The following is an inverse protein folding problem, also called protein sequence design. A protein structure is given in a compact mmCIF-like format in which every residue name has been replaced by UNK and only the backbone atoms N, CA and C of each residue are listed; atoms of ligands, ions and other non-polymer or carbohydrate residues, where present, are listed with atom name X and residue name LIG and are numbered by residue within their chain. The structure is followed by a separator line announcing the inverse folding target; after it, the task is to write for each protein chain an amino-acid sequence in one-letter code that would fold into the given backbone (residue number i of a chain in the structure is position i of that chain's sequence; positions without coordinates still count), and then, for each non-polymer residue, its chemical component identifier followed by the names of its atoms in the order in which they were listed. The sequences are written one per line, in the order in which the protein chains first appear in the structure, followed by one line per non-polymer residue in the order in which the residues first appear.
data_IF_180662736205
#
_entry.id   IF_180662736205
#
_cell.length_a   1.000
_cell.length_b   1.000
_cell.length_c   1.000
_cell.angle_alpha   90.00
_cell.angle_beta   90.00
_cell.angle_gamma   90.00
#
_symmetry.space_group_name_H-M   'P 1'
#
loop_
_entity.id
_entity.type
_entity.pdbx_description
1 polymer ?
#
# COMPACT_ATOMS: atom_id res chain seq x y z
N UNK A 1 -15.53 13.45 -6.62
CA UNK A 1 -14.67 13.62 -4.91
C UNK A 1 -14.49 12.07 -4.96
N UNK A 2 -13.37 11.94 -4.09
CA UNK A 2 -13.42 10.19 -3.89
C UNK A 2 -15.02 9.72 -2.63
N UNK A 3 -15.09 8.63 -2.52
CA UNK A 3 -15.72 8.19 -1.96
C UNK A 3 -15.46 7.30 -1.12
N UNK A 4 -15.59 6.74 0.16
CA UNK A 4 -15.22 5.60 0.48
C UNK A 4 -14.07 5.38 0.53
N UNK A 5 -13.56 3.68 0.82
CA UNK A 5 -12.34 3.52 0.86
C UNK A 5 -11.42 2.89 -0.42
N UNK A 6 -10.18 2.30 -0.78
CA UNK A 6 -9.39 1.86 -1.65
C UNK A 6 -10.29 0.99 -2.33
N UNK A 7 -10.98 0.05 -1.81
CA UNK A 7 -12.14 -0.89 -2.38
C UNK A 7 -12.88 -0.05 -3.80
N UNK A 8 -13.63 0.56 -2.99
CA UNK A 8 -14.17 1.72 -3.27
C UNK A 8 -14.49 2.34 -4.91
N UNK A 9 -12.94 3.19 -4.49
CA UNK A 9 -12.48 3.29 -5.42
C UNK A 9 -12.49 3.09 -7.01
N UNK A 10 -11.78 1.57 -6.73
CA UNK A 10 -11.85 0.76 -7.67
C UNK A 10 -13.15 -0.24 -8.38
N UNK A 11 -14.40 -0.33 -7.36
CA UNK A 11 -15.76 0.08 -8.00
C UNK A 11 -16.15 1.47 -8.63
N UNK A 12 -15.67 2.10 -8.21
CA UNK A 12 -15.93 3.60 -8.86
C UNK A 12 -15.67 3.10 -10.39
N UNK A 13 -14.12 2.92 -10.57
CA UNK A 13 -13.65 2.99 -12.14
C UNK A 13 -14.43 1.95 -12.78
N UNK A 14 -15.22 0.77 -12.20
CA UNK A 14 -15.97 -0.17 -13.02
C UNK A 14 -17.61 0.00 -13.08
N UNK A 15 -17.81 1.42 -12.20
CA UNK A 15 -19.06 1.32 -12.65
C UNK A 15 -19.48 2.87 -13.37
N UNK A 16 -17.58 2.97 -13.63
CA UNK A 16 -17.68 4.10 -14.97
C UNK A 16 -17.81 5.78 -14.32
N UNK A 17 -17.79 5.52 -12.85
CA UNK A 17 -17.97 6.88 -12.26
C UNK A 17 -16.83 7.59 -12.54
N UNK A 18 -15.39 6.93 -12.55
CA UNK A 18 -14.48 7.84 -12.69
C UNK A 18 -13.53 6.80 -13.69
N UNK A 19 -12.43 7.27 -14.58
CA UNK A 19 -11.67 7.02 -15.22
C UNK A 19 -10.30 6.42 -14.58
N UNK A 20 -9.92 7.45 -13.63
CA UNK A 20 -8.99 6.70 -12.41
C UNK A 20 -8.89 6.90 -11.13
N UNK A 21 -8.67 6.21 -9.99
CA UNK A 21 -8.45 6.18 -9.04
C UNK A 21 -7.27 6.25 -8.18
N UNK A 22 -6.95 6.65 -6.76
CA UNK A 22 -6.07 6.43 -5.91
C UNK A 22 -6.57 5.54 -4.95
N UNK A 23 -5.28 4.66 -4.64
CA UNK A 23 -5.07 3.68 -3.77
C UNK A 23 -4.37 3.41 -3.25
N UNK A 24 -3.84 1.58 -2.31
CA UNK A 24 -3.03 1.26 -1.89
C UNK A 24 -2.94 -0.16 -3.01
N UNK A 25 -1.79 -0.37 -3.66
CA UNK A 25 -1.72 -1.71 -4.57
C UNK A 25 -2.04 -3.15 -3.57
N UNK A 26 -2.08 -3.38 -2.40
CA UNK A 26 -2.30 -4.10 -2.00
C UNK A 26 -3.97 -4.41 -1.97
N UNK A 27 -4.61 -3.57 -1.79
CA UNK A 27 -5.90 -3.78 -1.85
C UNK A 27 -7.15 -4.04 -3.04
N UNK A 28 -5.72 -3.66 -4.80
CA UNK A 28 -6.02 -4.18 -5.70
C UNK A 28 -5.79 -5.77 -6.03
N UNK A 29 -4.30 -6.04 -5.15
CA UNK A 29 -4.36 -7.36 -5.13
C UNK A 29 -5.35 -8.53 -4.19
N UNK A 30 -5.80 -7.42 -2.82
CA UNK A 30 -6.61 -8.40 -2.70
C UNK A 30 -8.27 -9.10 -2.77
N UNK A 31 -8.50 -7.85 -3.87
CA UNK A 31 -9.96 -8.30 -4.55
C UNK A 31 -9.65 -8.95 -6.05
N UNK A 32 -8.59 -9.41 -6.56
CA UNK A 32 -7.91 -10.04 -7.84
C UNK A 32 -7.92 -11.79 -6.44
N UNK A 33 -7.36 -11.75 -5.74
CA UNK A 33 -7.83 -12.85 -5.17
C UNK A 33 -9.12 -13.32 -4.61
N UNK A 34 -9.58 -12.18 -4.48
CA UNK A 34 -11.21 -12.71 -3.49
C UNK A 34 -12.45 -13.44 -4.98
N UNK A 35 -12.57 -14.17 -5.17
CA UNK A 35 -13.66 -14.77 -6.57
C UNK A 35 -15.12 -13.49 -6.88
N UNK A 36 -15.77 -13.25 -5.51
CA UNK A 36 -16.49 -11.90 -5.68
C UNK A 36 -16.52 -10.58 -6.19
N UNK A 37 -15.22 -10.44 -5.25
CA UNK A 37 -14.54 -9.14 -6.15
C UNK A 37 -13.96 -8.86 -7.15
N UNK A 38 -13.18 -9.97 -7.48
CA UNK A 38 -12.11 -10.29 -8.88
C UNK A 38 -12.96 -9.61 -10.08
N UNK A 39 -14.04 -9.77 -10.14
CA UNK A 39 -15.05 -9.28 -11.50
C UNK A 39 -14.68 -7.93 -11.74
N UNK A 40 -14.74 -7.37 -10.49
CA UNK A 40 -14.79 -5.66 -10.18
C UNK A 40 -13.16 -5.09 -10.51
N UNK A 41 -11.85 -5.87 -10.09
CA UNK A 41 -10.94 -5.60 -10.17
C UNK A 41 -10.26 -5.82 -11.24
N UNK A 42 -11.03 -6.80 -12.33
CA UNK A 42 -10.37 -7.21 -13.60
C UNK A 42 -11.05 -5.90 -14.40
N UNK A 43 -12.19 -5.05 -14.05
CA UNK A 43 -12.21 -3.70 -15.10
C UNK A 43 -11.41 -2.54 -14.68
N UNK A 44 -10.37 -2.82 -13.53
CA UNK A 44 -9.37 -1.53 -13.77
C UNK A 44 -7.94 -2.34 -14.27
N UNK A 45 -6.85 -1.39 -14.18
CA UNK A 45 -5.56 -1.74 -13.62
C UNK A 45 -4.85 -0.95 -13.07
N UNK A 46 -3.00 -1.64 -12.56
CA UNK A 46 -2.44 -0.97 -11.49
C UNK A 46 -1.83 -0.05 -12.72
N UNK A 47 -1.33 0.88 -12.68
CA UNK A 47 -0.56 2.20 -12.92
C UNK A 47 0.36 2.67 -12.46
N UNK A 48 1.37 2.93 -11.93
CA UNK A 48 2.64 3.64 -11.12
C UNK A 48 2.57 4.78 -11.75
N UNK A 49 2.65 6.25 -10.63
CA UNK A 49 3.24 7.38 -11.47
C UNK A 49 4.15 7.77 -11.48
N UNK A 50 4.06 8.78 -11.58
CA UNK A 50 5.42 9.68 -12.16
C UNK A 50 6.66 8.86 -12.41
N UNK A 51 6.69 8.23 -13.38
CA UNK A 51 7.92 7.13 -13.61
C UNK A 51 8.92 7.43 -14.58
N UNK A 52 8.84 8.77 -15.31
CA UNK A 52 9.81 9.88 -15.79
C UNK A 52 10.22 10.68 -15.27
N UNK A 53 9.46 10.90 -13.76
CA UNK A 53 9.99 11.81 -12.61
C UNK A 53 10.59 11.65 -11.36
N UNK A 54 10.17 11.56 -10.63
CA UNK A 54 10.73 10.86 -8.88
C UNK A 54 10.59 9.61 -8.48
N UNK A 55 9.17 8.93 -9.20
CA UNK A 55 9.09 7.56 -9.03
C UNK A 55 7.74 7.67 -7.87
N UNK A 56 7.46 6.75 -8.44
CA UNK A 56 5.76 6.12 -7.39
C UNK A 56 5.99 6.46 -5.39
N UNK A 57 5.44 7.11 -4.90
CA UNK A 57 5.45 7.04 -3.92
C UNK A 57 5.06 6.20 -3.25
N UNK A 58 6.10 5.85 -2.01
CA UNK A 58 5.92 4.03 -1.22
C UNK A 58 5.42 4.49 0.17
N UNK A 59 4.02 4.03 -0.04
CA UNK A 59 2.92 3.59 1.20
C UNK A 59 3.70 2.91 2.24
N UNK A 60 4.19 2.99 3.52
CA UNK A 60 4.58 2.00 4.19
C UNK A 60 3.89 1.12 5.24
N UNK A 61 3.71 0.15 5.14
CA UNK A 61 2.99 -1.05 6.62
C UNK A 61 4.53 -0.74 7.88
N UNK A 62 3.75 -0.12 8.87
CA UNK A 62 5.04 -0.44 10.07
C UNK A 62 4.62 -1.24 11.24
N UNK A 63 5.42 -1.27 12.47
CA UNK A 63 5.11 -2.02 13.96
C UNK A 63 6.14 -1.04 14.65
N UNK A 64 5.34 -0.71 16.18
CA UNK A 64 5.86 -0.18 17.24
C UNK A 64 5.63 -1.09 18.45
N UNK A 65 6.42 -0.57 19.38
CA UNK A 65 6.66 -1.38 20.89
C UNK A 65 5.69 -0.42 21.44
N UNK A 66 4.77 -0.54 22.39
CA UNK A 66 4.02 0.44 22.98
C UNK A 66 4.78 0.85 24.52
N UNK A 67 4.52 1.58 24.95
CA UNK A 67 5.66 1.64 26.13
C UNK A 67 5.73 1.10 27.35
N UNK A 68 4.39 0.08 27.59
CA UNK A 68 4.07 -0.70 28.58
C UNK A 68 3.78 -2.16 28.31
N UNK A 69 4.57 -2.59 27.33
CA UNK A 69 4.42 -3.81 26.66
C UNK A 69 4.77 -5.04 27.88
N UNK A 70 3.53 -5.75 27.87
CA UNK A 70 3.55 -6.91 29.31
C UNK A 70 4.62 -7.71 28.56
N UNK A 71 4.74 -7.84 27.49
CA UNK A 71 6.01 -8.76 27.01
C UNK A 71 7.00 -8.74 26.24
N UNK A 72 7.15 -7.89 26.39
CA UNK A 72 8.51 -6.87 25.52
C UNK A 72 9.56 -7.61 24.48
N UNK A 73 10.18 -8.79 25.30
CA UNK A 73 10.93 -9.73 24.95
C UNK A 73 10.34 -10.23 23.53
N UNK A 74 9.70 -10.97 23.90
CA UNK A 74 8.08 -11.80 22.54
C UNK A 74 7.86 -11.12 21.72
N UNK A 75 7.53 -9.68 21.80
CA UNK A 75 7.54 -8.32 20.86
C UNK A 75 8.77 -8.61 20.21
N UNK A 76 10.19 -8.14 20.48
CA UNK A 76 10.85 -7.92 20.24
C UNK A 76 11.49 -8.91 19.07
N UNK A 77 11.14 -10.21 19.65
CA UNK A 77 11.10 -11.36 18.73
C UNK A 77 10.49 -11.35 17.36
N UNK A 78 9.05 -10.77 17.74
CA UNK A 78 8.21 -10.95 16.86
C UNK A 78 8.34 -9.92 15.78
N UNK A 79 8.75 -8.69 16.54
CA UNK A 79 9.28 -7.89 15.15
C UNK A 79 10.42 -7.71 14.38
N UNK A 80 11.61 -8.26 15.38
CA UNK A 80 12.46 -9.15 14.04
C UNK A 80 12.23 -9.81 13.15
N UNK A 81 11.41 -10.93 13.46
CA UNK A 81 10.62 -11.94 12.52
C UNK A 81 10.46 -11.19 11.29
N UNK A 82 9.19 -10.67 11.56
CA UNK A 82 8.57 -9.53 10.51
C UNK A 82 9.52 -9.03 9.29
N UNK A 83 10.76 -8.70 10.34
CA UNK A 83 11.58 -7.84 8.75
C UNK A 83 12.27 -9.37 8.24
N UNK A 84 12.64 -10.22 8.69
CA UNK A 84 13.05 -12.15 7.92
C UNK A 84 12.52 -11.80 6.49
N UNK A 85 13.23 -12.25 5.49
CA UNK A 85 13.07 -13.62 4.59
C UNK A 85 11.52 -13.51 4.47
N UNK A 86 11.72 -14.47 5.61
CA UNK A 86 10.48 -15.45 4.81
C UNK A 86 9.26 -14.80 6.08
N UNK A 87 9.09 -13.97 6.45
CA UNK A 87 7.84 -13.35 6.97
C UNK A 87 7.23 -11.90 5.85
N UNK A 88 8.05 -11.42 5.30
CA UNK A 88 8.20 -10.41 4.17
C UNK A 88 7.57 -11.22 2.84
N UNK A 89 8.04 -12.29 2.61
CA UNK A 89 7.88 -13.20 1.46
C UNK A 89 6.51 -13.90 1.53
N UNK A 90 6.29 -14.23 2.90
CA UNK A 90 4.26 -14.48 3.50
C UNK A 90 3.60 -13.28 3.31
N UNK A 91 4.15 -11.86 3.40
CA UNK A 91 3.33 -10.55 3.38
C UNK A 91 2.96 -10.39 1.84
N UNK A 92 4.16 -10.71 1.20
CA UNK A 92 4.07 -10.43 -0.13
C UNK A 92 2.78 -11.59 -0.95
N UNK A 93 3.04 -12.46 -0.62
CA UNK A 93 2.22 -13.44 -1.30
C UNK A 93 0.23 -13.41 -0.27
N UNK A 94 0.10 -13.26 1.10
CA UNK A 94 -0.52 -13.03 1.72
C UNK A 94 -1.55 -12.11 1.56
N UNK A 95 -0.61 -10.84 1.63
CA UNK A 95 -1.34 -9.03 1.95
C UNK A 95 -0.64 -8.57 0.80
N UNK A 96 -0.26 -9.07 -0.25
CA UNK A 96 -0.41 -8.28 -1.95
C UNK A 96 0.92 -6.98 -1.32
N UNK A 97 2.10 -6.86 -0.40
CA UNK A 97 3.00 -6.01 -0.25
C UNK A 97 3.26 -6.37 -0.43
N UNK A 98 4.75 -5.29 -0.91
CA UNK A 98 5.95 -5.35 -1.70
C UNK A 98 7.22 -5.88 -0.36
N UNK A 99 7.65 -6.52 -0.88
CA UNK A 99 8.73 -6.99 0.68
C UNK A 99 9.89 -5.46 0.70
N UNK A 100 10.03 -5.18 2.05
CA UNK A 100 10.59 -4.13 2.56
C UNK A 100 12.02 -5.01 2.76
N UNK A 101 12.63 -5.95 2.95
CA UNK A 101 13.27 -6.77 2.71
C UNK A 101 13.72 -7.39 1.38
N UNK A 102 15.19 -6.50 0.85
CA UNK A 102 15.66 -7.08 -0.50
C UNK A 102 15.92 -8.65 -0.60
N UNK A 103 15.79 -9.48 0.16
CA UNK A 103 16.32 -10.91 -0.11
C UNK A 103 14.77 -11.56 0.02
N UNK A 104 14.02 -11.14 0.04
CA UNK A 104 12.43 -11.30 -0.02
C UNK A 104 11.80 -11.63 -1.47
N UNK A 105 11.32 -12.68 -1.65
CA UNK A 105 10.88 -12.76 -3.30
C UNK A 105 9.70 -12.18 -2.74
N UNK A 106 8.89 -11.37 -3.73
CA UNK A 106 7.82 -10.92 -4.09
C UNK A 106 6.98 -11.97 -4.60
N UNK A 107 5.20 -11.96 -4.34
CA UNK A 107 4.58 -13.07 -5.34
C UNK A 107 4.57 -13.03 -6.32
N UNK A 108 3.93 -13.59 -7.32
CA UNK A 108 3.80 -14.26 -8.78
C UNK A 108 2.60 -12.40 -9.47
N UNK A 109 2.13 -12.22 -8.38
CA UNK A 109 0.69 -11.24 -8.68
C UNK A 109 1.52 -9.88 -8.61
N UNK A 110 2.46 -9.37 -7.87
CA UNK A 110 3.03 -8.75 -7.77
C UNK A 110 4.17 -8.77 -8.83
N UNK A 111 4.76 -9.83 -9.32
CA UNK A 111 5.94 -9.42 -10.01
C UNK A 111 5.02 -9.44 -11.91
N UNK A 112 3.96 -9.51 -11.77
CA UNK A 112 2.97 -9.21 -12.80
C UNK A 112 2.76 -8.08 -13.30
N UNK A 113 2.69 -7.34 -12.10
CA UNK A 113 2.17 -5.65 -12.09
C UNK A 113 3.60 -5.10 -12.55
N UNK A 114 5.08 -5.81 -12.98
CA UNK A 114 5.83 -5.26 -13.77
C UNK A 114 6.88 -4.58 -13.28
N UNK A 115 7.94 -4.22 -13.07
CA UNK A 115 9.28 -3.33 -12.40
C UNK A 115 8.33 -1.34 -12.33
N UNK A 116 9.08 -0.93 -11.40
CA UNK A 116 8.72 0.50 -11.80
C UNK A 116 9.79 1.22 -10.66
N UNK A 117 9.76 2.30 -10.78
CA UNK A 117 10.48 2.94 -10.09
C UNK A 117 10.13 3.83 -8.88
N UNK A 118 10.95 3.66 -7.77
CA UNK A 118 10.12 4.26 -6.45
C UNK A 118 10.79 5.45 -6.32
N UNK A 119 9.79 6.64 -5.25
CA UNK A 119 10.45 7.66 -4.67
C UNK A 119 11.16 7.28 -3.51
N UNK A 120 12.84 8.16 -3.42
CA UNK A 120 13.17 7.56 -2.62
C UNK A 120 13.63 8.47 -1.17
N UNK A 121 12.21 9.25 -1.20
CA UNK A 121 12.14 10.04 -0.50
C UNK A 121 12.03 9.55 1.51
N UNK A 122 12.82 9.84 2.02
CA UNK A 122 13.09 9.40 3.39
C UNK A 122 11.79 9.27 3.94
N UNK A 123 11.06 8.42 5.09
CA UNK A 123 10.12 8.55 5.82
C UNK A 123 10.31 9.67 6.32
N UNK A 124 11.62 10.18 7.12
CA UNK A 124 11.67 11.14 7.66
C UNK A 124 11.46 12.80 7.22
N UNK A 125 11.45 12.49 5.98
CA UNK A 125 11.18 14.02 5.33
C UNK A 125 9.30 13.78 5.15
N UNK A 126 8.83 12.91 4.57
CA UNK A 126 7.60 12.39 4.14
C UNK A 126 6.62 12.95 5.76
N UNK A 127 7.41 12.75 7.06
CA UNK A 127 6.92 13.50 8.32
C UNK A 127 6.75 14.40 8.23
N UNK A 128 7.76 15.36 8.04
CA UNK A 128 7.72 16.98 7.76
C UNK A 128 6.56 17.56 7.22
N UNK A 129 6.13 17.16 6.34
CA UNK A 129 4.70 17.45 5.72
C UNK A 129 3.46 16.87 6.03
N UNK A 130 3.19 16.35 7.53
CA UNK A 130 2.23 15.44 7.61
C UNK A 130 0.95 16.56 7.76
N UNK A 131 1.55 17.62 8.84
CA UNK A 131 0.55 18.64 9.47
C UNK A 131 -0.17 19.25 8.46
N UNK A 132 0.91 19.77 7.37
CA UNK A 132 0.10 20.72 6.49
C UNK A 132 -0.49 19.39 5.54
N UNK A 133 -0.22 18.60 5.03
CA UNK A 133 -0.89 17.38 4.27
C UNK A 133 -2.39 17.34 5.34
N UNK A 134 -2.43 17.09 6.18
CA UNK A 134 -3.66 16.95 6.77
C UNK A 134 -4.51 18.03 6.37
N UNK A 135 -4.11 19.66 6.96
CA UNK A 135 -4.57 20.55 6.54
C UNK A 135 -5.47 20.80 5.28
N UNK A 136 -4.26 20.49 4.22
CA UNK A 136 -4.90 20.41 2.97
C UNK A 136 -5.92 19.88 2.35
N UNK A 137 -6.19 18.40 3.12
CA UNK A 137 -6.95 17.68 2.76
C UNK A 137 -8.01 17.99 3.19
N UNK A 138 -8.58 18.72 4.78
CA UNK A 138 -9.44 19.53 5.33
C UNK A 138 -10.11 20.46 4.05
N UNK A 139 -9.29 21.84 3.79
CA UNK A 139 -9.15 22.87 3.29
C UNK A 139 -10.17 22.44 1.93
N UNK A 140 -9.80 21.38 0.86
CA UNK A 140 -10.08 20.95 -0.09
C UNK A 140 -11.43 19.96 -0.09
N UNK A 141 -11.62 19.84 1.43
CA UNK A 141 -13.14 18.79 1.37
C UNK A 141 -12.69 17.43 1.06
N UNK A 142 -11.29 17.06 0.55
CA UNK A 142 -11.49 15.26 -0.12
C UNK A 142 -12.24 14.72 0.25
N UNK A 143 -12.94 14.35 1.72
CA UNK A 143 -13.28 13.22 1.94
C UNK A 143 -14.70 13.45 2.57
N UNK A 144 -15.29 14.92 1.82
CA UNK A 144 -16.49 15.45 2.43
C UNK A 144 -17.64 15.22 1.22
#
# INVERSE_FOLDING_TARGET
KPQGGDRDQIKAIRDNVCDVAIGNSYYYGKMLDNDEQRPWAEKARIEFPDQNGVGTHMNISGMAMTKYAPHEENALKLMRFLTEKTAQHMYAEVNFEYPANPAAESSELLTSWGEFKQDDLSLTEVAKYRKRAAQMVNEVGFNQ
#
